data_IF_108904456465
#
_entry.id   IF_108904456465
#
_cell.length_a   1.000
_cell.length_b   1.000
_cell.length_c   1.000
_cell.angle_alpha   90.00
_cell.angle_beta   90.00
_cell.angle_gamma   90.00
#
_symmetry.space_group_name_H-M   'P 1'
#
loop_
_entity.id
_entity.type
_entity.pdbx_description
1 polymer ?
#
# COMPACT_ATOMS: atom_id res chain seq x y z
N UNK A 1 13.71 -3.14 14.25
CA UNK A 1 12.86 -2.97 13.68
C UNK A 1 12.04 -2.86 12.04
N UNK A 2 11.30 -2.87 11.97
CA UNK A 2 10.45 -2.66 10.46
C UNK A 2 11.58 -2.11 9.44
N UNK A 3 11.74 -3.31 8.37
CA UNK A 3 12.61 -2.28 7.04
C UNK A 3 11.72 -2.16 5.68
N UNK A 4 10.32 -2.24 5.95
CA UNK A 4 9.32 -2.40 4.82
C UNK A 4 7.69 -1.85 5.27
N UNK A 5 7.36 -0.57 4.66
CA UNK A 5 6.61 -0.18 4.99
C UNK A 5 5.60 -0.10 3.47
N UNK A 6 4.77 -0.19 3.62
CA UNK A 6 3.33 0.52 2.00
C UNK A 6 2.43 1.51 2.52
N UNK A 7 2.48 2.24 1.66
CA UNK A 7 1.53 3.29 2.07
C UNK A 7 0.54 3.84 0.30
N UNK A 8 -0.66 3.88 0.60
CA UNK A 8 -1.48 4.77 0.12
C UNK A 8 -1.95 5.81 0.13
N UNK A 9 -3.24 6.31 -0.37
CA UNK A 9 -4.16 7.75 -0.10
C UNK A 9 -5.08 7.74 -0.67
N UNK A 10 -6.21 8.42 -0.39
CA UNK A 10 -7.89 8.82 -1.09
C UNK A 10 -8.04 9.80 -0.37
N UNK A 11 -8.98 10.89 -1.72
CA UNK A 11 -9.26 12.40 -1.47
C UNK A 11 -10.31 12.05 0.26
N UNK A 12 -10.93 12.71 0.35
CA UNK A 12 -11.89 13.24 1.38
C UNK A 12 -12.16 14.63 1.28
N UNK A 13 -13.93 14.67 1.47
CA UNK A 13 -14.00 16.31 1.36
C UNK A 13 -13.97 16.90 2.88
N UNK A 14 -13.77 18.21 3.42
CA UNK A 14 -13.61 18.32 4.40
C UNK A 14 -14.16 19.63 4.87
N UNK A 15 -15.51 20.13 5.19
CA UNK A 15 -16.19 21.60 5.24
C UNK A 15 -15.76 22.49 5.62
N UNK A 16 -15.12 22.49 7.05
CA UNK A 16 -15.08 23.52 7.64
C UNK A 16 -13.38 23.94 7.75
N UNK A 17 -12.59 23.74 6.68
CA UNK A 17 -10.74 23.98 6.73
C UNK A 17 -10.90 25.68 6.52
N UNK A 18 -9.87 26.06 7.61
CA UNK A 18 -10.08 27.44 7.59
C UNK A 18 -9.27 28.01 6.26
N UNK A 19 -9.77 28.76 5.60
CA UNK A 19 -9.13 29.34 4.29
C UNK A 19 -8.97 28.63 3.15
N UNK A 20 -9.94 27.35 3.10
CA UNK A 20 -9.98 26.46 2.08
C UNK A 20 -11.53 26.42 1.76
N UNK A 21 -12.33 26.09 0.60
CA UNK A 21 -13.26 26.11 0.28
C UNK A 21 -13.67 24.72 0.33
N UNK A 22 -15.68 25.07 1.20
CA UNK A 22 -15.76 23.40 0.94
C UNK A 22 -15.31 21.93 -0.13
N UNK A 23 -15.17 22.63 -1.01
CA UNK A 23 -15.34 21.17 -2.50
C UNK A 23 -13.64 20.95 -2.55
N UNK A 24 -13.12 21.85 -2.08
CA UNK A 24 -11.49 21.48 -1.64
C UNK A 24 -11.41 20.08 -1.64
N UNK A 25 -10.28 19.52 -2.49
CA UNK A 25 -9.94 17.90 -2.37
C UNK A 25 -8.64 17.66 -0.98
N UNK A 26 -8.70 17.09 0.16
CA UNK A 26 -7.93 16.88 0.99
C UNK A 26 -8.35 15.88 1.22
N UNK A 27 -7.21 14.72 2.48
CA UNK A 27 -6.68 13.57 1.68
C UNK A 27 -6.44 12.40 2.61
N UNK A 28 -6.84 11.20 3.15
CA UNK A 28 -6.80 10.34 3.86
C UNK A 28 -5.60 9.54 3.55
N UNK A 29 -4.64 9.22 4.27
CA UNK A 29 -3.39 8.14 4.13
C UNK A 29 -3.52 7.32 4.75
N UNK A 30 -3.24 6.30 4.67
CA UNK A 30 -2.77 4.97 5.33
C UNK A 30 -1.42 4.82 5.37
N UNK A 31 -0.73 4.14 6.19
CA UNK A 31 0.63 3.62 6.11
C UNK A 31 0.45 2.16 6.86
N UNK A 32 1.38 1.65 6.54
CA UNK A 32 1.07 0.07 6.78
C UNK A 32 1.88 -0.48 6.76
N UNK A 33 2.42 -1.49 7.81
CA UNK A 33 3.61 -2.69 7.77
C UNK A 33 3.37 -3.78 6.59
N UNK A 34 4.46 -4.44 6.00
CA UNK A 34 4.00 -4.90 4.85
C UNK A 34 3.60 -6.48 5.40
N UNK A 35 4.31 -7.78 4.69
CA UNK A 35 4.46 -9.41 5.04
C UNK A 35 5.89 -9.54 5.60
N UNK A 36 5.74 -9.01 7.01
CA UNK A 36 7.45 -9.05 7.86
C UNK A 36 6.65 -10.05 8.23
N UNK A 37 6.14 -10.73 8.72
CA UNK A 37 5.61 -11.84 9.55
C UNK A 37 5.47 -10.78 10.99
N UNK A 38 5.52 -9.95 11.47
CA UNK A 38 4.92 -9.05 12.62
C UNK A 38 4.09 -9.00 12.73
N UNK A 39 3.17 -8.38 13.83
CA UNK A 39 1.54 -8.51 14.20
C UNK A 39 1.52 -6.75 12.97
N UNK A 40 0.23 -6.99 12.16
CA UNK A 40 -0.15 -6.08 11.24
C UNK A 40 -0.26 -4.44 11.45
N UNK A 41 0.52 -3.42 11.22
CA UNK A 41 0.26 -2.16 11.67
C UNK A 41 -0.61 -1.55 10.49
N UNK A 42 -1.58 -0.71 10.97
CA UNK A 42 -2.43 0.09 9.91
C UNK A 42 -2.56 1.92 10.45
N UNK A 43 -2.05 2.58 9.89
CA UNK A 43 -2.24 4.05 10.94
C UNK A 43 -3.00 5.01 9.43
N UNK A 44 -3.99 5.47 9.64
CA UNK A 44 -4.69 6.02 9.17
C UNK A 44 -4.40 7.73 9.52
N UNK A 45 -4.23 8.68 8.71
CA UNK A 45 -3.73 10.13 9.21
C UNK A 45 -4.06 10.85 7.65
N UNK A 46 -4.89 12.14 8.61
CA UNK A 46 -5.78 12.80 7.75
C UNK A 46 -4.75 14.30 7.62
N UNK A 47 -4.94 14.44 6.05
CA UNK A 47 -4.15 15.97 6.07
C UNK A 47 -5.13 16.90 4.79
N UNK A 48 -4.54 18.30 5.08
CA UNK A 48 -5.29 19.51 4.15
C UNK A 48 -5.16 18.91 2.50
N UNK A 49 -3.80 18.50 2.65
CA UNK A 49 -3.13 18.78 1.29
C UNK A 49 -2.48 17.12 0.92
N UNK A 50 -2.20 16.79 -0.47
CA UNK A 50 -1.52 15.77 -1.04
C UNK A 50 0.13 15.85 -1.05
N UNK A 51 0.21 17.38 -0.60
CA UNK A 51 2.08 17.51 -0.46
C UNK A 51 2.78 16.51 -0.41
N UNK A 52 4.06 16.38 -0.88
CA UNK A 52 5.01 15.18 -0.94
C UNK A 52 5.40 15.13 1.03
N UNK A 53 5.43 16.77 1.57
CA UNK A 53 5.95 17.11 2.96
C UNK A 53 5.10 16.19 4.07
N UNK A 54 3.64 15.63 3.66
CA UNK A 54 2.71 14.97 4.81
C UNK A 54 3.41 13.81 4.83
N UNK A 55 3.75 13.05 3.53
CA UNK A 55 4.57 11.72 3.46
C UNK A 55 5.79 11.58 4.10
N UNK A 56 6.58 12.85 3.66
CA UNK A 56 7.91 12.57 4.40
C UNK A 56 8.02 13.00 5.82
N UNK A 57 6.70 13.82 6.46
CA UNK A 57 6.73 13.83 8.29
C UNK A 57 6.23 13.04 9.12
N UNK A 58 5.17 12.29 8.12
CA UNK A 58 4.70 11.04 8.94
C UNK A 58 5.89 10.17 8.74
N UNK A 59 6.31 9.93 7.73
CA UNK A 59 7.74 8.83 8.24
C UNK A 59 9.08 9.48 8.43
N UNK A 60 9.23 9.98 8.75
CA UNK A 60 10.27 10.82 9.89
C UNK A 60 10.99 9.48 10.76
N UNK A 61 12.16 9.15 10.57
CA UNK A 61 13.10 8.66 11.37
C UNK A 61 12.75 6.79 10.62
N UNK A 62 12.13 6.51 9.69
CA UNK A 62 12.40 5.19 9.63
C UNK A 62 12.96 5.83 8.33
N UNK A 63 13.84 4.16 8.21
CA UNK A 63 14.67 3.92 6.94
C UNK A 63 14.32 2.60 6.43
N UNK A 64 14.35 2.06 5.36
CA UNK A 64 13.90 1.20 4.48
C UNK A 64 13.29 1.33 3.34
N UNK A 65 12.76 -0.06 3.36
CA UNK A 65 11.44 0.39 2.12
C UNK A 65 10.49 0.76 1.75
N UNK A 66 9.68 1.12 1.19
CA UNK A 66 8.23 1.56 0.90
C UNK A 66 7.29 1.26 -0.66
N UNK A 67 6.79 0.52 -0.20
CA UNK A 67 5.81 0.03 -1.45
C UNK A 67 4.34 1.05 -1.77
N UNK A 68 4.50 1.44 -3.13
CA UNK A 68 3.61 2.99 -3.25
C UNK A 68 2.91 2.50 -4.43
N UNK A 69 1.61 2.74 -5.09
CA UNK A 69 1.04 2.55 -5.86
C UNK A 69 1.63 3.66 -7.73
N UNK A 70 2.88 4.16 -7.38
CA UNK A 70 3.40 4.74 -7.99
C UNK A 70 2.87 6.96 -7.91
N UNK A 71 2.49 6.98 -7.20
CA UNK A 71 1.73 8.27 -6.99
C UNK A 71 3.49 9.33 -6.13
N UNK A 72 3.76 10.66 -7.14
CA UNK A 72 5.06 11.60 -7.51
C UNK A 72 5.28 11.52 -5.91
N UNK A 73 4.20 11.90 -5.05
CA UNK A 73 4.48 12.38 -3.57
C UNK A 73 5.20 11.75 -2.77
N UNK A 74 5.68 10.59 -2.79
CA UNK A 74 6.34 9.45 -2.22
C UNK A 74 7.88 9.76 -2.87
N UNK A 75 8.03 10.51 -3.86
CA UNK A 75 9.51 10.39 -4.65
C UNK A 75 10.49 10.97 -3.77
N UNK A 76 10.63 12.13 -2.75
CA UNK A 76 11.18 12.91 -2.20
C UNK A 76 11.15 12.37 -0.61
N UNK A 77 12.13 11.11 -0.56
CA UNK A 77 11.93 10.45 0.66
C UNK A 77 13.47 10.00 1.26
N UNK A 78 14.14 10.80 2.12
CA UNK A 78 15.32 10.60 2.45
C UNK A 78 15.44 9.43 3.17
N UNK A 79 16.35 8.41 3.08
CA UNK A 79 16.90 7.16 3.43
C UNK A 79 15.45 5.39 3.63
N UNK A 80 14.80 6.42 2.57
CA UNK A 80 14.01 5.14 1.97
C UNK A 80 14.08 4.87 0.56
N UNK A 81 14.48 3.63 0.36
CA UNK A 81 13.95 3.60 -1.17
C UNK A 81 12.44 2.83 -1.57
N UNK A 82 11.98 2.99 -2.57
CA UNK A 82 10.88 2.84 -2.92
C UNK A 82 10.81 1.67 -3.98
N UNK A 83 9.84 1.44 -3.90
CA UNK A 83 9.12 -0.14 -4.57
C UNK A 83 8.01 0.53 -4.98
N UNK A 84 7.67 -0.12 -6.62
CA UNK A 84 6.48 -0.01 -7.32
C UNK A 84 5.73 -1.18 -7.14
N UNK A 85 4.42 -0.66 -7.80
CA UNK A 85 3.45 -1.68 -7.52
C UNK A 85 3.62 -2.54 -8.95
N UNK A 86 3.89 -3.93 -9.34
CA UNK A 86 3.83 -4.83 -10.34
C UNK A 86 1.81 -4.65 -10.94
N UNK A 87 1.12 -4.72 -9.86
CA UNK A 87 -0.11 -4.56 -10.23
C UNK A 87 -0.70 -3.93 -11.02
N UNK A 88 -0.28 -2.36 -10.31
CA UNK A 88 -0.38 -1.51 -11.55
C UNK A 88 0.28 -1.92 -13.11
N UNK A 89 1.27 -1.99 -12.92
CA UNK A 89 1.61 -1.98 -14.22
C UNK A 89 1.08 -3.28 -15.09
N UNK A 90 0.63 -4.76 -14.83
CA UNK A 90 -0.18 -5.60 -15.21
C UNK A 90 -1.32 -4.61 -15.64
N UNK A 91 -2.25 -3.79 -14.71
CA UNK A 91 -3.14 -3.38 -14.89
C UNK A 91 -3.52 -2.43 -16.14
N UNK A 92 -2.06 -1.96 -16.59
CA UNK A 92 -2.32 -0.55 -17.38
C UNK A 92 -1.85 -1.72 -18.95
N UNK A 93 -1.18 -2.72 -18.65
CA UNK A 93 -1.14 -3.44 -19.66
C UNK A 93 -2.71 -4.32 -19.99
N UNK A 94 -3.83 -4.88 -18.96
CA UNK A 94 -4.80 -5.25 -19.34
C UNK A 94 -5.98 -4.22 -19.63
N UNK A 95 -5.79 -2.92 -19.20
CA UNK A 95 -6.59 -1.98 -20.10
C UNK A 95 -6.58 -1.28 -21.21
N UNK A 96 -4.97 -1.38 -22.38
CA UNK A 96 -4.86 -1.31 -23.17
C UNK A 96 -5.34 -2.92 -24.05
N UNK A 97 -5.51 -4.25 -23.48
CA UNK A 97 -6.24 -4.90 -24.59
C UNK A 97 -7.78 -5.09 -24.71
N UNK A 98 -7.62 -4.95 -26.20
CA UNK A 98 -8.85 -4.35 -27.00
C UNK A 98 -9.95 -5.73 -26.45
N UNK A 99 -11.49 -5.25 -26.30
CA UNK A 99 -12.13 -6.50 -25.70
C UNK A 99 -12.46 -7.19 -26.65
N UNK A 100 -12.49 -8.39 -26.15
CA UNK A 100 -12.50 -9.98 -26.92
C UNK A 100 -11.40 -10.55 -27.47
N UNK A 101 -9.93 -9.73 -26.99
CA UNK A 101 -8.50 -10.00 -27.32
C UNK A 101 -7.56 -10.39 -27.00
N UNK A 102 -8.12 -10.81 -25.24
CA UNK A 102 -7.47 -11.51 -23.61
C UNK A 102 -6.40 -12.49 -23.90
N UNK A 103 -6.58 -13.36 -25.05
CA UNK A 103 -5.76 -14.58 -25.96
C UNK A 103 -4.92 -13.60 -26.82
N UNK A 104 -4.64 -13.04 -28.00
CA UNK A 104 -4.28 -12.77 -28.91
C UNK A 104 -3.19 -12.51 -28.41
N UNK A 105 -1.98 -13.59 -28.25
CA UNK A 105 -0.90 -13.52 -27.98
C UNK A 105 0.11 -12.32 -29.05
N UNK A 106 -0.23 -12.05 -30.19
CA UNK A 106 0.12 -11.32 -30.88
C UNK A 106 0.45 -9.88 -30.74
N UNK A 107 -0.66 -9.53 -29.88
CA UNK A 107 -0.72 -8.33 -29.42
C UNK A 107 -0.22 -7.90 -28.40
N UNK A 108 1.05 -6.66 -28.16
CA UNK A 108 1.71 -6.58 -26.53
C UNK A 108 1.15 -6.21 -25.44
N UNK A 109 0.07 -5.68 -25.44
CA UNK A 109 -0.63 -5.67 -24.36
C UNK A 109 -0.75 -7.41 -23.68
N UNK A 110 -1.37 -8.46 -24.36
CA UNK A 110 -1.13 -9.21 -23.79
C UNK A 110 -0.06 -9.79 -23.15
N UNK A 111 0.82 -9.80 -24.21
CA UNK A 111 2.46 -9.92 -23.50
C UNK A 111 2.99 -9.28 -22.53
N UNK A 112 2.70 -8.17 -22.09
CA UNK A 112 2.68 -7.14 -21.06
C UNK A 112 2.14 -8.02 -20.04
N UNK A 113 0.77 -8.19 -20.09
CA UNK A 113 -0.09 -9.39 -18.96
C UNK A 113 0.85 -10.42 -18.86
N UNK A 114 1.10 -10.86 -19.92
CA UNK A 114 2.00 -12.62 -19.50
C UNK A 114 3.14 -12.29 -18.50
N UNK A 115 4.21 -11.47 -18.90
CA UNK A 115 4.90 -11.31 -18.45
C UNK A 115 4.87 -10.99 -16.57
N UNK A 116 4.34 -10.12 -16.48
CA UNK A 116 3.39 -9.71 -15.21
C UNK A 116 3.06 -10.72 -14.44
N UNK A 117 2.09 -11.86 -15.04
CA UNK A 117 1.47 -12.92 -14.68
C UNK A 117 2.61 -13.99 -13.87
N UNK A 118 3.46 -14.24 -14.91
CA UNK A 118 4.49 -14.77 -14.57
C UNK A 118 5.15 -14.55 -13.35
N UNK A 119 5.67 -12.90 -13.07
CA UNK A 119 6.19 -12.56 -11.54
C UNK A 119 5.35 -13.19 -10.88
N UNK A 120 3.99 -12.55 -10.33
CA UNK A 120 3.06 -12.90 -9.75
C UNK A 120 2.58 -14.88 -9.71
N UNK A 121 2.69 -15.59 -10.61
CA UNK A 121 2.88 -16.96 -10.04
C UNK A 121 4.16 -17.65 -9.15
N UNK A 122 5.71 -16.91 -9.35
CA UNK A 122 6.85 -16.93 -8.94
C UNK A 122 6.24 -16.70 -7.25
N UNK A 123 6.06 -15.23 -7.23
CA UNK A 123 5.34 -14.43 -6.08
C UNK A 123 4.29 -15.69 -5.32
N UNK A 124 3.64 -16.49 -5.41
CA UNK A 124 2.59 -17.37 -5.20
C UNK A 124 3.33 -18.32 -4.66
N UNK A 125 4.23 -18.72 -5.75
CA UNK A 125 5.07 -20.31 -5.52
C UNK A 125 6.15 -20.31 -4.32
N UNK A 126 6.60 -18.88 -3.91
CA UNK A 126 7.28 -18.69 -3.12
C UNK A 126 6.63 -18.29 -1.78
N UNK A 127 5.24 -18.02 -2.14
CA UNK A 127 4.79 -17.88 -0.08
C UNK A 127 3.66 -19.28 -0.32
N UNK A 128 3.80 -20.11 -1.07
CA UNK A 128 3.41 -21.36 -0.93
C UNK A 128 3.98 -22.31 -0.17
N UNK A 129 5.27 -22.03 -0.53
CA UNK A 129 6.46 -22.49 0.03
C UNK A 129 7.22 -22.34 1.38
N UNK A 130 6.54 -21.13 2.03
CA UNK A 130 6.82 -20.63 3.22
C UNK A 130 8.33 -19.94 2.99
N UNK A 131 8.73 -19.94 2.38
CA UNK A 131 10.26 -18.98 1.79
C UNK A 131 10.09 -17.67 3.14
N UNK A 132 11.26 -18.04 3.37
CA UNK A 132 11.67 -16.51 4.62
C UNK A 132 12.18 -15.47 3.44
N UNK A 133 12.54 -14.64 4.05
CA UNK A 133 13.05 -13.26 3.54
C UNK A 133 14.53 -13.64 2.59
N UNK A 134 15.04 -14.22 3.09
CA UNK A 134 16.32 -14.34 2.57
C UNK A 134 15.99 -15.76 1.00
N UNK A 135 15.35 -16.64 1.64
CA UNK A 135 15.04 -17.41 0.28
C UNK A 135 14.23 -17.42 -0.71
N UNK A 136 13.39 -15.78 -0.29
CA UNK A 136 12.38 -15.22 -1.20
C UNK A 136 13.31 -14.77 -2.31
N UNK A 137 14.69 -13.93 -1.46
CA UNK A 137 15.13 -13.03 -2.09
C UNK A 137 16.07 -13.61 -2.94
N UNK A 138 16.69 -15.17 -2.54
CA UNK A 138 17.58 -16.10 -3.62
C UNK A 138 16.53 -16.11 -4.85
N UNK A 139 15.52 -16.83 -4.38
CA UNK A 139 14.21 -17.13 -5.32
C UNK A 139 13.86 -16.44 -6.33
N UNK A 140 13.72 -15.27 -6.15
CA UNK A 140 13.71 -14.12 -6.91
C UNK A 140 14.54 -13.78 -8.11
N UNK A 141 16.47 -13.61 -7.71
CA UNK A 141 17.26 -13.40 -8.70
C UNK A 141 17.42 -14.94 -9.12
N UNK A 142 16.82 -16.04 -8.82
CA UNK A 142 17.29 -17.01 -9.53
C UNK A 142 15.60 -17.00 -11.34
N UNK A 143 14.75 -16.79 -10.29
CA UNK A 143 13.45 -16.67 -11.32
C UNK A 143 12.91 -15.65 -11.47
N UNK A 144 12.90 -14.48 -10.92
CA UNK A 144 12.35 -13.35 -11.37
C UNK A 144 12.94 -12.39 -12.49
N UNK A 145 14.62 -12.59 -11.83
CA UNK A 145 15.45 -11.75 -12.35
C UNK A 145 15.53 -12.01 -14.00
N UNK A 146 15.74 -13.06 -14.65
CA UNK A 146 15.76 -13.54 -15.80
C UNK A 146 14.67 -13.16 -16.71
N UNK A 147 12.86 -13.47 -16.05
CA UNK A 147 11.90 -12.80 -16.63
C UNK A 147 11.48 -11.16 -16.73
N UNK A 148 12.20 -10.46 -15.65
CA UNK A 148 12.53 -9.03 -15.57
C UNK A 148 13.13 -8.40 -16.66
N UNK A 149 14.38 -8.88 -16.91
CA UNK A 149 15.26 -8.78 -17.93
C UNK A 149 14.70 -9.02 -19.29
N UNK A 150 14.12 -10.11 -19.45
CA UNK A 150 13.49 -10.27 -20.43
C UNK A 150 12.15 -9.15 -20.97
N UNK A 151 11.28 -8.86 -19.97
CA UNK A 151 10.40 -8.07 -19.55
C UNK A 151 11.11 -6.63 -20.26
N UNK A 152 12.47 -6.16 -19.66
CA UNK A 152 12.56 -4.89 -19.99
C UNK A 152 13.01 -4.84 -21.64
N UNK A 153 14.26 -5.98 -22.00
CA UNK A 153 14.32 -6.39 -23.14
C UNK A 153 13.30 -5.89 -23.94
N UNK A 154 11.97 -6.56 -23.85
CA UNK A 154 10.97 -6.81 -24.69
C UNK A 154 10.60 -5.21 -24.76
N UNK A 155 10.51 -4.72 -23.22
CA UNK A 155 9.45 -3.31 -23.33
C UNK A 155 10.18 -2.44 -23.91
N UNK A 156 11.79 -2.26 -23.85
CA UNK A 156 12.29 -0.96 -24.54
C UNK A 156 12.70 -0.85 -26.33
N UNK A 157 11.47 -2.70 -27.04
CA UNK A 157 11.66 -2.47 -28.50
C UNK A 157 10.35 -2.13 -28.97
N UNK A 158 9.27 -1.75 -27.73
CA UNK A 158 8.11 -1.09 -28.08
C UNK A 158 7.96 0.28 -28.78
N UNK A 159 7.30 0.30 -29.28
CA UNK A 159 6.92 1.66 -30.35
C UNK A 159 5.47 1.95 -30.23
N UNK A 160 4.74 2.12 -29.06
CA UNK A 160 3.32 2.50 -29.51
C UNK A 160 3.38 4.08 -29.93
N UNK A 161 2.09 4.41 -30.65
CA UNK A 161 1.61 5.04 -30.94
C UNK A 161 1.05 6.12 -29.71
N UNK A 162 1.60 7.25 -29.85
CA UNK A 162 1.40 8.86 -28.24
C UNK A 162 -0.54 9.01 -28.23
N UNK A 163 -0.14 8.77 -26.85
CA UNK A 163 -2.15 8.93 -26.75
C UNK A 163 -2.99 7.53 -26.39
N UNK A 164 -2.19 6.16 -26.75
CA UNK A 164 -2.78 4.77 -26.76
C UNK A 164 -2.33 4.37 -24.85
N UNK A 165 -3.58 3.81 -24.90
CA UNK A 165 -3.38 2.81 -24.14
C UNK A 165 -2.05 2.13 -23.23
N UNK A 166 -1.82 1.67 -24.92
CA UNK A 166 -0.83 0.80 -24.67
C UNK A 166 0.65 1.93 -24.09
N UNK A 167 0.50 2.88 -24.76
CA UNK A 167 1.50 4.12 -24.75
C UNK A 167 1.18 4.78 -22.94
N UNK A 168 0.43 4.39 -22.52
CA UNK A 168 0.35 5.00 -21.18
C UNK A 168 1.12 3.58 -20.42
N UNK A 169 1.09 2.66 -20.63
CA UNK A 169 1.16 1.16 -19.89
C UNK A 169 3.14 1.52 -20.26
N UNK A 170 3.76 1.62 -21.22
CA UNK A 170 4.94 1.59 -21.32
C UNK A 170 5.66 2.72 -20.60
N UNK A 171 5.18 3.79 -21.03
CA UNK A 171 5.42 4.90 -20.31
C UNK A 171 5.30 4.78 -18.82
N UNK A 172 4.48 4.04 -18.44
CA UNK A 172 4.52 4.21 -16.74
C UNK A 172 5.29 2.87 -16.48
N UNK A 173 5.58 1.89 -16.81
CA UNK A 173 6.85 0.78 -16.59
C UNK A 173 8.26 1.42 -16.76
N UNK A 174 8.27 2.14 -18.09
CA UNK A 174 9.39 2.87 -18.22
C UNK A 174 9.94 3.82 -17.16
N UNK A 175 9.22 4.82 -17.35
CA UNK A 175 9.40 5.81 -15.63
C UNK A 175 9.47 5.10 -14.67
N UNK A 176 9.72 4.01 -14.26
CA UNK A 176 9.45 3.44 -13.06
C UNK A 176 10.48 2.00 -12.94
N UNK A 177 11.33 1.86 -13.89
CA UNK A 177 12.08 1.09 -13.69
C UNK A 177 13.24 0.56 -12.77
N UNK A 178 13.46 0.98 -12.32
CA UNK A 178 14.67 1.08 -11.09
C UNK A 178 13.77 0.76 -10.10
N UNK A 179 12.60 1.29 -9.65
CA UNK A 179 11.84 1.06 -8.51
C UNK A 179 10.77 0.32 -8.28
N UNK A 180 10.70 -0.39 -9.55
CA UNK A 180 9.77 -1.75 -10.34
C UNK A 180 10.94 -2.83 -9.68
N UNK A 181 12.44 -2.82 -9.61
CA UNK A 181 12.92 -3.93 -9.59
C UNK A 181 13.47 -3.72 -7.96
N UNK A 182 13.34 -2.97 -7.53
CA UNK A 182 13.91 -2.53 -6.01
C UNK A 182 13.38 -4.05 -4.82
N UNK A 183 12.20 -4.38 -4.98
CA UNK A 183 11.80 -4.96 -4.58
C UNK A 183 12.33 -6.63 -4.87
N UNK A 184 13.59 -6.96 -5.53
CA UNK A 184 14.12 -7.52 -5.68
C UNK A 184 15.64 -7.69 -4.84
N UNK A 185 15.83 -6.49 -3.97
CA UNK A 185 17.17 -6.62 -2.70
C UNK A 185 16.70 -6.81 -1.56
N UNK A 186 15.49 -6.92 -1.17
CA UNK A 186 14.86 -7.57 0.15
C UNK A 186 13.67 -8.26 -0.24
N UNK A 187 13.77 -9.91 0.55
CA UNK A 187 12.68 -10.61 0.58
C UNK A 187 11.40 -10.02 1.46
N UNK A 188 11.55 -8.95 2.65
CA UNK A 188 10.59 -8.66 3.31
C UNK A 188 9.44 -7.51 1.88
N UNK A 189 10.13 -7.00 0.75
CA UNK A 189 9.18 -6.40 -0.05
C UNK A 189 8.52 -6.79 -0.35
N UNK A 190 7.13 -6.42 -0.73
CA UNK A 190 6.14 -7.54 -1.82
C UNK A 190 6.48 -6.68 -3.21
N UNK A 191 5.71 -7.74 -3.94
CA UNK A 191 5.50 -7.48 -5.30
C UNK A 191 4.44 -6.54 -6.12
N UNK A 192 3.78 -5.92 -5.09
CA UNK A 192 2.52 -5.62 -5.13
C UNK A 192 2.07 -4.53 -3.90
N UNK A 193 1.56 -3.27 -4.01
CA UNK A 193 0.51 -2.50 -3.15
C UNK A 193 -1.04 -2.85 -2.87
N UNK A 194 -1.35 -4.53 -2.84
CA UNK A 194 -2.63 -4.49 -2.58
C UNK A 194 -3.16 -4.26 -1.57
N UNK A 195 -2.27 -4.60 -0.73
CA UNK A 195 -2.84 -4.88 0.92
C UNK A 195 -2.55 -3.72 1.24
N UNK A 196 -2.13 -2.35 0.73
CA UNK A 196 -2.66 -1.13 1.22
C UNK A 196 -4.24 -0.53 0.78
N UNK A 197 -3.95 -1.29 -0.96
CA UNK A 197 -5.37 -0.87 -1.41
C UNK A 197 -6.39 -1.50 -0.66
N UNK A 198 -5.94 -2.74 -0.35
CA UNK A 198 -7.71 -2.87 0.34
C UNK A 198 -7.78 -2.67 1.91
N UNK A 199 -6.88 -2.30 2.09
CA UNK A 199 -7.14 -1.87 3.88
C UNK A 199 -7.47 -0.33 3.30
N UNK A 200 -7.11 0.78 2.44
CA UNK A 200 -7.88 1.86 2.56
C UNK A 200 -9.47 1.52 2.05
N UNK A 201 -9.89 0.87 1.70
CA UNK A 201 -11.31 0.25 0.80
C UNK A 201 -12.21 0.79 1.82
N UNK A 202 -12.24 0.36 2.61
CA UNK A 202 -13.50 0.36 3.76
C UNK A 202 -13.67 1.79 3.82
N UNK A 203 -12.52 2.85 3.97
CA UNK A 203 -12.96 3.93 3.83
C UNK A 203 -13.48 5.25 2.37
N UNK A 204 -13.10 4.13 1.64
CA UNK A 204 -13.06 4.88 0.23
C UNK A 204 -14.73 4.15 -0.02
N UNK A 205 -15.48 2.99 0.30
CA UNK A 205 -16.08 2.43 0.45
C UNK A 205 -17.25 3.30 1.60
N UNK A 206 -16.73 3.32 2.48
CA UNK A 206 -17.99 4.11 3.71
C UNK A 206 -18.34 5.58 3.18
N UNK A 207 -17.29 6.72 2.50
CA UNK A 207 -17.31 7.59 2.08
C UNK A 207 -18.77 8.04 1.25
N UNK A 208 -18.85 7.12 0.82
CA UNK A 208 -19.87 7.13 -0.50
C UNK A 208 -21.34 6.99 0.36
N UNK A 209 -21.43 6.89 1.73
CA UNK A 209 -22.42 6.95 2.34
C UNK A 209 -22.62 8.06 3.82
N UNK A 210 -21.39 9.23 3.90
CA UNK A 210 -21.01 10.05 4.81
C UNK A 210 -20.50 11.27 4.20
N UNK A 211 -20.49 11.19 2.78
CA UNK A 211 -19.69 12.08 2.29
C UNK A 211 -18.90 13.09 1.96
N UNK A 212 -18.76 13.63 3.46
CA UNK A 212 -17.46 14.49 3.94
C UNK A 212 -17.87 14.66 5.26
N UNK A 213 -16.35 14.93 6.27
CA UNK A 213 -16.36 15.73 7.09
C UNK A 213 -16.59 16.84 7.65
N UNK A 214 -17.77 16.97 8.37
CA UNK A 214 -17.66 18.34 8.72
C UNK A 214 -16.29 19.83 9.30
N UNK A 215 -15.42 18.98 9.63
CA UNK A 215 -14.17 20.30 10.26
C UNK A 215 -13.00 19.05 9.97
N UNK A 216 -11.53 19.81 10.77
CA UNK A 216 -10.50 18.90 10.35
C UNK A 216 -10.20 18.12 11.70
N UNK A 217 -10.82 18.78 12.72
CA UNK A 217 -10.88 17.98 13.95
C UNK A 217 -11.91 16.42 14.07
N UNK A 218 -12.61 16.47 13.10
CA UNK A 218 -13.74 15.58 12.76
C UNK A 218 -13.38 14.56 11.46
N UNK A 219 -12.31 14.82 11.16
CA UNK A 219 -11.60 14.06 9.74
C UNK A 219 -10.29 13.15 10.58
N UNK A 220 -9.38 14.40 11.54
CA UNK A 220 -8.77 13.66 12.39
C UNK A 220 -9.03 12.39 12.64
N UNK A 221 -10.64 12.80 13.87
CA UNK A 221 -11.13 11.99 14.75
C UNK A 221 -11.59 10.68 13.89
N UNK A 222 -12.17 10.32 12.83
CA UNK A 222 -11.75 10.10 11.81
C UNK A 222 -10.81 8.69 11.42
N UNK A 223 -9.99 9.27 11.21
CA UNK A 223 -8.38 8.77 10.69
C UNK A 223 -8.23 8.00 11.94
N UNK A 224 -8.49 8.22 13.51
CA UNK A 224 -7.89 7.65 14.56
C UNK A 224 -8.77 6.47 14.98
N UNK A 225 -10.22 6.69 14.53
CA UNK A 225 -11.17 5.52 14.78
C UNK A 225 -10.82 4.27 13.55
N UNK A 226 -10.74 4.96 12.18
CA UNK A 226 -10.32 3.80 11.21
C UNK A 226 -8.72 3.53 11.69
N UNK A 227 -8.15 3.25 12.29
CA UNK A 227 -6.76 3.42 12.74
C UNK A 227 -7.28 2.40 13.71
N UNK A 228 -7.93 2.70 14.70
CA UNK A 228 -8.36 1.51 15.60
C UNK A 228 -9.11 0.17 15.10
N UNK A 229 -9.77 0.57 13.89
CA UNK A 229 -10.82 -0.14 13.87
C UNK A 229 -10.11 -1.51 12.40
N UNK A 230 -9.39 -0.58 12.16
CA UNK A 230 -8.62 -1.60 10.88
C UNK A 230 -7.51 -2.47 11.18
N UNK A 231 -6.93 -1.79 12.78
CA UNK A 231 -5.91 -2.58 13.72
C UNK A 231 -6.37 -3.87 14.19
N UNK A 232 -7.82 -3.61 14.78
CA UNK A 232 -8.19 -4.82 15.48
C UNK A 232 -8.69 -6.10 14.09
N UNK A 233 -8.91 -5.76 13.23
CA UNK A 233 -9.62 -6.84 12.29
C UNK A 233 -8.10 -7.31 11.55
N UNK A 234 -6.95 -6.37 11.20
CA UNK A 234 -5.62 -6.86 11.25
C UNK A 234 -5.15 -7.89 11.97
N UNK A 235 -5.57 -8.06 13.20
CA UNK A 235 -4.90 -8.60 14.54
C UNK A 235 -5.96 -9.43 14.89
N UNK A 236 -6.93 -10.04 14.19
CA UNK A 236 -7.73 -11.08 14.28
C UNK A 236 -8.85 -11.23 15.57
N UNK A 237 -9.05 -9.50 15.92
CA UNK A 237 -10.19 -9.36 17.38
C UNK A 237 -11.27 -9.01 16.77
N UNK A 238 -12.39 -9.04 17.78
CA UNK A 238 -13.71 -8.62 17.49
C UNK A 238 -13.34 -6.96 17.66
N UNK A 239 -13.92 -6.27 16.71
CA UNK A 239 -13.56 -4.60 16.95
C UNK A 239 -14.86 -4.39 18.05
N UNK A 240 -15.83 -5.04 18.31
CA UNK A 240 -16.36 -4.46 19.61
C UNK A 240 -15.74 -4.51 20.30
N UNK A 241 -15.39 -5.44 21.10
CA UNK A 241 -14.66 -5.89 21.90
C UNK A 241 -13.43 -5.35 22.02
N UNK A 242 -12.32 -4.63 21.24
CA UNK A 242 -11.69 -4.19 21.03
C UNK A 242 -11.56 -2.87 21.45
N UNK A 243 -12.97 -2.14 20.75
CA UNK A 243 -13.11 -0.76 20.91
C UNK A 243 -13.67 -0.59 22.75
N UNK A 244 -14.48 -1.46 23.23
CA UNK A 244 -15.31 -1.56 24.62
C UNK A 244 -13.81 -1.52 25.36
N UNK A 245 -12.65 -2.61 25.12
CA UNK A 245 -11.89 -2.37 26.10
C UNK A 245 -10.70 -1.10 26.09
N UNK A 246 -10.35 -0.70 24.80
CA UNK A 246 -9.51 0.33 25.11
C UNK A 246 -10.40 1.99 25.29
N UNK A 247 -11.73 1.85 25.40
CA UNK A 247 -12.69 2.56 25.88
C UNK A 247 -12.50 2.42 27.84
N UNK A 248 -12.42 0.85 28.10
CA UNK A 248 -12.54 0.88 29.51
C UNK A 248 -11.79 0.77 30.37
N UNK A 249 -10.22 0.88 29.38
CA UNK A 249 -8.89 1.29 29.92
C UNK A 249 -8.20 2.78 30.27
N UNK A 250 -9.65 3.66 29.26
CA UNK A 250 -9.14 4.87 29.32
C UNK A 250 -7.54 5.84 29.31
N UNK A 251 -6.95 5.11 28.55
CA UNK A 251 -5.51 5.51 27.32
C UNK A 251 -5.23 7.02 28.24
N UNK A 252 -4.09 7.69 28.54
CA UNK A 252 -3.98 8.88 28.53
C UNK A 252 -2.21 9.01 28.51
N UNK A 253 -2.02 10.08 27.83
CA UNK A 253 -0.83 10.97 28.03
C UNK A 253 0.35 10.41 28.91
N UNK A 254 -0.09 9.77 30.18
CA UNK A 254 0.89 9.93 31.43
C UNK A 254 0.98 8.15 31.14
N UNK A 255 0.56 7.09 30.86
CA UNK A 255 0.86 6.11 30.63
C UNK A 255 2.02 5.64 29.90
N UNK A 256 3.10 5.00 30.26
CA UNK A 256 4.24 4.71 29.93
C UNK A 256 3.96 3.50 28.70
N UNK A 257 5.00 3.35 27.40
CA UNK A 257 5.08 2.97 26.54
C UNK A 257 4.96 1.10 27.05
N UNK A 258 5.36 0.46 27.45
CA UNK A 258 4.78 -0.28 28.39
C UNK A 258 3.46 -0.82 28.79
N UNK A 259 2.83 -0.52 29.09
CA UNK A 259 1.49 0.23 29.55
C UNK A 259 0.16 0.35 28.44
N UNK A 260 0.92 1.08 27.08
CA UNK A 260 0.29 1.02 26.25
C UNK A 260 0.49 -0.10 25.09
N UNK A 261 1.60 -0.77 25.53
CA UNK A 261 1.80 -2.38 24.75
C UNK A 261 0.84 -2.77 24.93
N UNK A 262 0.51 -3.21 26.12
CA UNK A 262 -0.45 -3.90 26.72
C UNK A 262 -1.93 -4.10 26.14
N UNK A 263 -1.86 -2.51 25.75
CA UNK A 263 -3.51 -2.14 24.75
C UNK A 263 -3.23 -2.27 23.12
N UNK A 264 -2.18 -2.60 22.48
CA UNK A 264 -1.98 -2.62 21.42
C UNK A 264 -2.40 -4.21 21.15
N UNK A 265 -3.13 -4.07 19.91
CA UNK A 265 -4.19 -5.37 19.56
C UNK A 265 -3.09 -6.81 19.38
N UNK A 266 -1.87 -6.83 19.19
CA UNK A 266 -0.93 -7.59 19.73
C UNK A 266 -0.57 -8.39 20.63
N UNK A 267 -0.94 -7.76 21.89
CA UNK A 267 -0.76 -8.13 23.09
C UNK A 267 -1.54 -9.27 23.21
N UNK A 268 -0.62 -10.04 24.67
CA UNK A 268 -1.91 -11.28 24.85
C UNK A 268 -2.93 -11.08 25.45
N UNK A 269 -2.87 -10.09 26.70
CA UNK A 269 -3.96 -8.78 27.01
C UNK A 269 -5.37 -8.63 26.42
N UNK A 270 -5.15 -8.19 25.07
CA UNK A 270 -6.17 -7.22 24.26
C UNK A 270 -6.73 -8.94 23.48
N UNK A 271 -5.71 -9.60 23.08
CA UNK A 271 -6.12 -10.75 22.19
C UNK A 271 -7.27 -11.50 23.52
N UNK A 272 -6.56 -12.18 24.60
CA UNK A 272 -7.11 -12.72 25.63
C UNK A 272 -8.62 -12.14 25.94
N UNK A 273 -9.04 -10.43 25.66
CA UNK A 273 -10.31 -9.98 26.20
C UNK A 273 -11.14 -9.72 25.15
N UNK A 274 -10.69 -9.52 23.80
CA UNK A 274 -11.11 -9.50 22.99
C UNK A 274 -10.99 -10.41 21.57
N UNK A 275 -10.62 -11.38 21.26
CA UNK A 275 -10.95 -12.60 20.36
C UNK A 275 -12.46 -13.08 20.63
N UNK A 276 -13.30 -13.78 19.85
CA UNK A 276 -14.39 -14.45 19.63
C UNK A 276 -14.10 -15.85 20.08
#
# INVERSE_FOLDING_TARGET
>A
MRKYLMADETRVQVLNEPERNPETDSWMWLFRSGEDGLPPILLYHYTETRAKFHAASFLQGFSGYLETDGYQGYNNLPDIKRCSCWAHVRRYFTDAIPKGKEYDYSLPAVQGVQFCSKLFDCERYSKAKNHTAEQRKQFRLEKEKPILEAFWNWLDQQRPNKGTRLAKAVNYAQNRKDTLMTYLEDGHCSLSNNLSENAIRPFTVGRKNWLFSASPKGAASSAIVYTMVEMAKANDLNTYKYLTYLLSQRPDAKMSDEQLEQLAPWSETAKANCQN
#
